data_IF_261894518774
#
_entry.id   IF_261894518774
#
_cell.length_a   1.000
_cell.length_b   1.000
_cell.length_c   1.000
_cell.angle_alpha   90.00
_cell.angle_beta   90.00
_cell.angle_gamma   90.00
#
_symmetry.space_group_name_H-M   'P 1'
#
loop_
_entity.id
_entity.type
_entity.pdbx_description
1 polymer ?
#
# COMPACT_ATOMS: atom_id res chain seq x y z
N UNK A 1 24.26 0.93 -14.98
CA UNK A 1 23.12 1.12 -15.31
C UNK A 1 22.03 0.26 -14.70
N UNK A 2 22.20 -0.74 -14.67
CA UNK A 2 20.92 -1.81 -14.26
C UNK A 2 21.06 -1.53 -12.38
N UNK A 3 21.97 -1.25 -11.46
CA UNK A 3 22.45 -0.96 -10.43
C UNK A 3 21.86 0.53 -9.79
N UNK A 4 22.20 1.15 -10.55
CA UNK A 4 21.77 2.67 -10.24
C UNK A 4 20.07 2.16 -10.02
N UNK A 5 19.60 2.05 -11.70
CA UNK A 5 17.82 1.72 -11.01
C UNK A 5 17.55 1.09 -9.79
N UNK A 6 18.11 -0.05 -9.06
CA UNK A 6 17.59 -0.71 -8.22
C UNK A 6 18.12 -0.13 -7.17
N UNK A 7 18.97 0.40 -6.91
CA UNK A 7 19.70 1.33 -5.69
C UNK A 7 18.24 2.56 -5.81
N UNK A 8 17.82 3.19 -6.64
CA UNK A 8 16.75 4.22 -6.83
C UNK A 8 15.83 3.60 -6.53
N UNK A 9 15.06 2.60 -7.03
CA UNK A 9 13.86 1.63 -6.93
C UNK A 9 14.24 1.68 -4.65
N UNK A 10 14.67 1.01 -4.40
CA UNK A 10 14.63 0.90 -3.12
C UNK A 10 15.09 2.16 -2.33
N UNK A 11 15.58 2.91 -2.44
CA UNK A 11 15.95 4.47 -1.78
C UNK A 11 14.31 4.64 -1.82
N UNK A 12 13.67 4.60 -3.43
CA UNK A 12 12.26 5.32 -2.89
C UNK A 12 11.51 4.72 -2.24
N UNK A 13 11.68 3.41 -2.38
CA UNK A 13 10.84 1.99 -1.74
C UNK A 13 10.83 2.58 0.21
N UNK A 14 11.89 2.58 0.47
CA UNK A 14 12.43 3.34 1.79
C UNK A 14 11.67 4.66 2.40
N UNK A 15 12.06 5.49 1.57
CA UNK A 15 11.15 6.98 1.81
C UNK A 15 9.51 6.66 1.39
N UNK A 16 8.98 6.17 0.42
CA UNK A 16 7.57 6.02 0.85
C UNK A 16 7.08 5.15 2.05
N UNK A 17 8.17 4.44 2.17
CA UNK A 17 7.72 3.67 3.80
C UNK A 17 7.58 4.60 4.89
N UNK A 18 8.88 5.02 5.03
CA UNK A 18 8.95 6.21 6.19
C UNK A 18 7.69 7.28 6.28
N UNK A 19 7.58 7.66 5.20
CA UNK A 19 6.78 8.95 5.05
C UNK A 19 5.23 8.55 5.29
N UNK A 20 4.85 7.41 4.10
CA UNK A 20 3.48 7.14 4.22
C UNK A 20 3.40 6.30 5.93
N UNK A 21 3.89 5.46 6.83
CA UNK A 21 3.64 4.78 7.48
C UNK A 21 3.58 6.29 8.74
N UNK A 22 4.67 7.14 9.23
CA UNK A 22 4.34 8.25 9.55
C UNK A 22 2.76 8.89 9.26
N UNK A 23 2.92 9.50 7.91
CA UNK A 23 1.04 10.21 7.66
C UNK A 23 0.12 9.26 7.72
N UNK A 24 0.15 8.03 7.89
CA UNK A 24 -0.87 7.09 8.17
C UNK A 24 -0.82 7.07 10.13
N UNK A 25 0.20 6.51 10.74
CA UNK A 25 0.06 7.01 12.22
C UNK A 25 -0.66 8.53 12.19
N UNK A 26 -0.01 9.95 12.09
CA UNK A 26 -0.85 10.43 12.37
C UNK A 26 -1.79 10.70 12.22
N UNK A 27 -2.80 10.23 10.96
CA UNK A 27 -3.87 10.48 10.57
C UNK A 27 -4.85 9.33 11.30
N UNK A 28 -4.81 8.23 11.78
CA UNK A 28 -4.88 7.73 12.74
C UNK A 28 -4.97 8.10 14.07
N UNK A 29 -3.95 8.50 14.42
CA UNK A 29 -4.09 9.74 16.07
C UNK A 29 -4.78 10.94 15.72
N UNK A 30 -5.43 11.45 14.35
CA UNK A 30 -5.94 12.49 14.20
C UNK A 30 -7.55 11.84 14.48
N UNK A 31 -7.89 10.85 13.95
CA UNK A 31 -9.38 10.10 14.13
C UNK A 31 -9.68 10.32 15.53
N UNK A 32 -8.63 9.43 16.17
CA UNK A 32 -9.05 9.32 17.90
C UNK A 32 -9.57 10.58 18.58
N UNK A 33 -8.93 11.44 18.06
CA UNK A 33 -8.73 12.91 18.94
C UNK A 33 -9.20 13.48 18.24
N UNK A 34 -9.89 13.65 17.22
CA UNK A 34 -10.48 15.06 16.69
C UNK A 34 -11.63 14.35 15.41
N UNK A 35 -12.04 13.30 16.26
CA UNK A 35 -13.44 12.89 14.88
C UNK A 35 -14.99 13.29 15.39
N UNK A 36 -15.18 14.28 14.54
CA UNK A 36 -17.16 14.23 15.69
C UNK A 36 -18.21 13.11 15.31
N UNK A 37 -18.45 13.18 16.53
CA UNK A 37 -19.42 12.18 16.54
C UNK A 37 -20.02 12.32 14.92
N UNK A 38 -21.09 12.74 14.38
CA UNK A 38 -21.41 13.17 13.05
C UNK A 38 -20.57 11.97 11.94
N UNK A 39 -19.28 12.52 12.07
CA UNK A 39 -18.45 11.76 10.78
C UNK A 39 -17.90 10.07 11.27
N UNK A 40 -18.56 9.39 12.58
CA UNK A 40 -17.87 8.36 12.93
C UNK A 40 -17.92 7.32 11.67
N UNK A 41 -18.81 7.29 11.03
CA UNK A 41 -19.02 6.14 9.53
C UNK A 41 -17.47 6.51 8.45
N UNK A 42 -17.64 7.74 8.13
CA UNK A 42 -16.34 8.22 7.45
C UNK A 42 -15.15 7.73 8.24
N UNK A 43 -14.67 8.11 9.45
CA UNK A 43 -13.76 7.87 10.11
C UNK A 43 -13.53 6.70 10.27
N UNK A 44 -14.22 5.22 10.47
CA UNK A 44 -13.92 4.08 10.34
C UNK A 44 -13.57 3.89 8.47
N UNK A 45 -13.67 4.12 7.95
CA UNK A 45 -13.62 3.92 6.35
C UNK A 45 -12.29 4.76 6.28
N UNK A 46 -11.83 5.78 6.88
CA UNK A 46 -10.58 6.50 6.67
C UNK A 46 -9.07 5.59 7.65
N UNK A 47 -9.96 4.64 8.64
CA UNK A 47 -8.95 4.11 9.92
C UNK A 47 -8.68 2.55 9.03
N UNK A 48 -9.96 2.14 8.26
CA UNK A 48 -9.69 0.73 7.47
C UNK A 48 -8.52 0.91 6.17
N UNK A 49 -8.68 2.07 5.68
CA UNK A 49 -8.01 2.47 4.69
C UNK A 49 -6.37 2.68 5.41
N UNK A 50 -6.19 3.47 6.32
CA UNK A 50 -4.60 3.49 7.17
C UNK A 50 -4.11 2.55 7.65
N UNK A 51 -4.76 1.44 7.94
CA UNK A 51 -4.39 0.54 8.19
C UNK A 51 -3.76 -0.70 7.07
N UNK A 52 -4.82 -0.50 6.05
CA UNK A 52 -4.12 -1.23 5.02
C UNK A 52 -3.44 -0.63 4.24
N UNK A 53 -3.01 0.52 4.29
CA UNK A 53 -2.04 1.58 3.67
C UNK A 53 -0.86 1.18 4.32
N UNK A 54 -0.75 0.91 5.89
CA UNK A 54 0.71 0.46 6.90
C UNK A 54 1.22 -0.52 6.20
N UNK A 55 0.00 -1.61 5.99
CA UNK A 55 0.26 -3.25 5.72
C UNK A 55 0.92 -3.28 4.16
N UNK A 56 0.77 -2.33 3.76
CA UNK A 56 0.61 -2.16 2.12
C UNK A 56 2.16 -2.03 1.87
N UNK A 57 2.60 -0.81 2.78
CA UNK A 57 3.88 -0.52 3.00
C UNK A 57 5.22 -1.26 3.26
N UNK A 58 4.67 -1.54 4.44
CA UNK A 58 5.41 -3.25 5.08
C UNK A 58 5.72 -3.93 3.99
N UNK A 59 5.14 -4.60 3.27
CA UNK A 59 4.79 -5.59 2.61
C UNK A 59 5.48 -5.39 1.12
N UNK A 60 5.34 -3.98 0.81
CA UNK A 60 5.83 -3.71 0.03
C UNK A 60 7.27 -3.59 -0.28
N UNK A 61 7.67 -2.89 1.05
CA UNK A 61 9.47 -3.20 1.39
C UNK A 61 10.19 -4.16 1.57
N UNK A 62 9.08 -5.31 1.60
CA UNK A 62 9.48 -6.77 2.33
C UNK A 62 9.50 -7.31 0.89
N UNK A 63 8.76 -7.07 0.25
CA UNK A 63 8.57 -7.75 -1.14
C UNK A 63 9.73 -6.76 -2.43
N UNK A 64 9.03 -5.67 -2.58
CA UNK A 64 10.62 -4.92 -3.60
C UNK A 64 10.04 -5.65 -5.34
N UNK A 65 8.50 -5.15 -5.58
CA UNK A 65 8.22 -6.21 -6.73
C UNK A 65 8.89 -5.22 -7.80
N UNK A 66 9.41 -5.87 -9.00
CA UNK A 66 9.62 -4.87 -10.19
C UNK A 66 9.11 -5.65 -11.27
N UNK A 67 8.12 -4.71 -11.93
CA UNK A 67 7.26 -4.97 -13.27
C UNK A 67 7.98 -4.72 -14.18
N UNK A 68 8.41 -5.72 -15.19
CA UNK A 68 9.18 -5.24 -16.63
C UNK A 68 8.60 -6.17 -17.81
N UNK A 69 8.67 -5.64 -18.84
CA UNK A 69 8.26 -6.16 -20.18
C UNK A 69 9.66 -6.56 -20.91
N UNK A 70 9.33 -8.15 -21.30
CA UNK A 70 10.90 -8.72 -21.79
C UNK A 70 10.23 -9.51 -23.03
N UNK A 71 10.26 -9.25 -24.03
CA UNK A 71 10.24 -9.80 -25.20
C UNK A 71 8.21 -9.84 -25.27
N UNK A 72 7.88 -9.05 -24.89
CA UNK A 72 5.89 -8.72 -25.31
C UNK A 72 5.61 -9.68 -24.03
N UNK A 73 6.36 -10.02 -23.28
CA UNK A 73 6.27 -10.76 -21.77
C UNK A 73 6.11 -9.92 -20.80
N UNK A 74 4.91 -9.57 -19.80
CA UNK A 74 5.63 -8.84 -18.25
C UNK A 74 6.09 -10.16 -17.34
N UNK A 75 6.58 -9.46 -17.01
CA UNK A 75 7.44 -10.04 -15.89
C UNK A 75 7.82 -9.66 -14.67
N UNK A 76 7.42 -9.88 -13.57
CA UNK A 76 7.36 -9.83 -12.30
C UNK A 76 9.23 -10.71 -11.42
N UNK A 77 9.84 -9.73 -10.47
CA UNK A 77 10.63 -10.02 -9.29
C UNK A 77 10.67 -9.26 -7.99
N UNK A 78 10.47 -9.80 -7.62
CA UNK A 78 10.71 -9.44 -6.25
C UNK A 78 12.14 -9.36 -5.93
N UNK A 79 12.79 -8.26 -5.10
CA UNK A 79 14.44 -8.40 -4.87
C UNK A 79 14.29 -7.88 -3.56
N UNK A 80 12.59 -8.02 -2.85
CA UNK A 80 13.18 -7.46 -1.39
C UNK A 80 13.54 -8.12 -0.29
N UNK A 81 13.44 -8.53 1.05
CA UNK A 81 13.80 -9.21 1.82
C UNK A 81 13.44 -10.73 1.69
N UNK A 82 12.51 -10.58 1.32
CA UNK A 82 11.27 -12.06 1.05
C UNK A 82 11.63 -12.53 -0.34
N UNK A 83 12.78 -12.72 -1.07
CA UNK A 83 13.26 -12.96 -2.04
C UNK A 83 14.21 -14.34 -1.71
N UNK A 84 14.75 -14.19 -0.73
CA UNK A 84 15.25 -15.89 -0.23
C UNK A 84 13.87 -17.12 -0.12
N UNK A 85 12.82 -16.80 -0.40
CA UNK A 85 11.63 -17.44 0.09
C UNK A 85 11.52 -18.60 -1.32
N UNK A 86 11.22 -19.97 -1.16
CA UNK A 86 11.67 -20.79 -2.65
C UNK A 86 10.11 -21.02 -3.13
N UNK A 87 10.24 -21.38 -4.30
CA UNK A 87 8.55 -21.47 -5.11
C UNK A 87 7.78 -22.49 -3.97
N UNK A 88 6.74 -22.57 -3.60
CA UNK A 88 5.70 -22.04 -4.25
C UNK A 88 5.63 -20.65 -3.82
N UNK A 89 6.41 -20.64 -2.19
CA UNK A 89 5.89 -19.21 -0.77
C UNK A 89 6.41 -18.01 -1.23
N UNK A 90 7.32 -18.16 -2.25
CA UNK A 90 7.82 -16.44 -3.16
C UNK A 90 6.40 -16.27 -3.97
N UNK A 91 5.65 -16.74 -4.45
CA UNK A 91 4.52 -16.72 -5.32
C UNK A 91 3.26 -15.86 -3.95
N UNK A 92 3.21 -16.74 -3.28
CA UNK A 92 2.10 -16.52 -2.36
C UNK A 92 2.28 -15.38 -1.87
N UNK A 93 3.88 -15.13 -1.18
CA UNK A 93 3.88 -14.01 -0.42
C UNK A 93 3.72 -12.83 -1.91
N UNK A 94 3.87 -12.73 -3.06
CA UNK A 94 4.00 -11.58 -3.97
C UNK A 94 2.35 -11.33 -4.35
N UNK A 95 1.48 -12.58 -4.39
CA UNK A 95 -0.14 -12.62 -3.88
C UNK A 95 -0.76 -12.02 -3.14
N UNK A 96 -0.33 -12.03 -1.57
CA UNK A 96 -0.76 -11.34 -0.79
C UNK A 96 -0.58 -9.68 -1.06
N UNK A 97 0.43 -9.39 -1.16
CA UNK A 97 1.05 -8.20 -1.59
C UNK A 97 -0.06 -7.37 -2.42
N UNK A 98 0.10 -8.27 -3.59
CA UNK A 98 -0.90 -7.79 -4.50
C UNK A 98 -2.29 -7.73 -3.78
N UNK A 99 -2.87 -8.64 -3.35
CA UNK A 99 -4.16 -8.59 -2.91
C UNK A 99 -4.34 -7.03 -2.40
N UNK A 100 -3.77 -6.66 -1.16
CA UNK A 100 -3.46 -5.69 -0.11
C UNK A 100 -3.29 -4.40 -1.25
N UNK A 101 -2.38 -4.15 -2.34
CA UNK A 101 -2.80 -3.41 -3.04
C UNK A 101 -4.49 -3.16 -3.26
N UNK A 102 -4.76 -4.01 -3.71
CA UNK A 102 -6.02 -4.13 -4.34
C UNK A 102 -7.30 -3.11 -3.09
N UNK A 103 -6.90 -3.88 -2.24
CA UNK A 103 -7.93 -3.00 -0.93
C UNK A 103 -7.37 -1.47 -0.63
N UNK A 104 -6.05 -1.62 -0.92
CA UNK A 104 -6.12 -0.01 -0.95
C UNK A 104 -6.26 0.86 -1.94
N UNK A 105 -6.59 0.44 -2.78
CA UNK A 105 -7.09 0.93 -4.36
C UNK A 105 -8.76 1.46 -3.89
N UNK A 106 -9.60 0.02 -3.77
CA UNK A 106 -10.79 -0.48 -2.85
C UNK A 106 -11.13 0.95 -1.70
N UNK A 107 -10.17 0.87 -0.95
CA UNK A 107 -10.39 2.28 -0.01
C UNK A 107 -10.52 3.57 -0.16
N UNK A 108 -9.50 3.47 -1.22
CA UNK A 108 -9.90 4.91 -1.33
C UNK A 108 -10.86 5.58 -2.73
N UNK A 109 -11.19 4.34 -3.59
CA UNK A 109 -12.36 4.50 -4.19
C UNK A 109 -13.80 4.52 -2.98
N UNK A 110 -13.92 3.72 -1.96
CA UNK A 110 -14.94 4.02 -1.10
C UNK A 110 -15.19 5.32 -0.56
N UNK A 111 -14.09 5.84 0.18
CA UNK A 111 -13.74 7.85 0.59
C UNK A 111 -14.14 8.55 -0.72
N UNK A 112 -14.69 8.18 -2.19
CA UNK A 112 -14.48 9.20 -3.07
C UNK A 112 -16.45 8.86 -3.44
N UNK A 113 -16.50 8.09 -3.13
CA UNK A 113 -17.98 7.14 -3.17
C UNK A 113 -19.00 8.03 -2.20
N UNK A 114 -18.93 8.02 -0.70
CA UNK A 114 -18.93 8.40 0.30
C UNK A 114 -19.07 9.36 0.22
N UNK A 115 -18.09 10.43 -0.03
CA UNK A 115 -18.24 11.67 -0.16
C UNK A 115 -19.04 12.40 -1.20
N UNK A 116 -19.39 11.67 -2.25
CA UNK A 116 -20.60 12.02 -3.47
C UNK A 116 -21.60 11.92 -2.41
N UNK A 117 -22.01 10.98 -1.69
CA UNK A 117 -23.19 10.51 -1.28
C UNK A 117 -23.50 11.44 -0.32
N UNK A 118 -22.95 11.77 0.20
CA UNK A 118 -23.04 13.09 1.85
C UNK A 118 -22.69 14.37 1.03
N UNK A 119 -22.40 14.48 -0.26
CA UNK A 119 -23.01 16.09 -1.19
C UNK A 119 -24.20 16.01 -1.92
N UNK A 120 -24.34 14.78 -2.99
CA UNK A 120 -25.42 14.63 -3.88
C UNK A 120 -26.47 14.26 -3.55
N UNK A 121 -27.00 13.48 -2.37
CA UNK A 121 -27.94 13.03 -1.92
C UNK A 121 -28.29 13.52 -0.29
#
# INVERSE_FOLDING_TARGET
>A
MISALILAHHINSLFCLFIGVSLNILLIWLIFKQTPKEKQIYSQILLQTCIIDILLLIMGELVQPIFFVQNGVAKDIMIGQLSFLPNPFYHFVFIVWFIIFYFSLIGLGIQFIYRYLILCK
#
